data_IF_803871613792
#
_entry.id   IF_803871613792
#
_cell.length_a   1.000
_cell.length_b   1.000
_cell.length_c   1.000
_cell.angle_alpha   90.00
_cell.angle_beta   90.00
_cell.angle_gamma   90.00
#
_symmetry.space_group_name_H-M   'P 1'
#
loop_
_entity.id
_entity.type
_entity.pdbx_description
1 polymer ?
#
# COMPACT_ATOMS: atom_id res chain seq x y z
N UNK A 1 10.78 18.39 19.18
CA UNK A 1 9.10 19.22 18.60
C UNK A 1 9.80 20.16 17.08
N UNK A 2 10.42 20.93 17.53
CA UNK A 2 11.08 22.47 16.70
C UNK A 2 11.71 21.70 15.60
N UNK A 3 12.38 20.73 15.75
CA UNK A 3 13.48 19.69 14.87
C UNK A 3 12.51 19.32 14.07
N UNK A 4 11.52 18.46 14.10
CA UNK A 4 10.44 17.90 13.21
C UNK A 4 9.98 18.74 12.74
N UNK A 5 9.27 19.55 12.89
CA UNK A 5 8.95 21.10 11.79
C UNK A 5 9.58 21.20 10.76
N UNK A 6 10.78 21.82 11.67
CA UNK A 6 11.77 22.43 10.47
C UNK A 6 12.21 21.18 9.55
N UNK A 7 12.72 19.91 10.36
CA UNK A 7 12.31 18.91 9.09
C UNK A 7 11.39 19.01 7.64
N UNK A 8 9.94 18.68 8.45
CA UNK A 8 9.27 18.62 7.40
C UNK A 8 8.82 20.35 6.62
N UNK A 9 8.92 21.22 7.07
CA UNK A 9 9.16 22.26 6.27
C UNK A 9 10.22 22.82 5.19
N UNK A 10 11.22 21.78 5.81
CA UNK A 10 12.86 22.09 4.48
C UNK A 10 12.04 21.13 3.51
N UNK A 11 11.73 20.16 3.75
CA UNK A 11 11.48 18.52 2.55
C UNK A 11 9.85 18.35 2.46
N UNK A 12 9.08 19.48 2.30
CA UNK A 12 7.58 19.43 2.41
C UNK A 12 7.18 19.00 0.95
N UNK A 13 8.07 19.23 -0.29
CA UNK A 13 7.53 19.28 -1.44
C UNK A 13 7.97 17.54 -1.69
N UNK A 14 9.04 17.04 -1.38
CA UNK A 14 9.72 15.63 -1.31
C UNK A 14 9.23 14.65 -0.71
N UNK A 15 8.44 14.84 0.60
CA UNK A 15 7.67 14.21 1.28
C UNK A 15 6.70 14.03 1.30
N UNK A 16 5.60 15.19 0.73
CA UNK A 16 4.43 15.22 -0.34
C UNK A 16 4.29 14.54 -1.88
N UNK A 17 5.79 14.59 -2.33
CA UNK A 17 5.81 13.39 -3.32
C UNK A 17 5.78 11.90 -2.89
N UNK A 18 6.13 12.04 -1.90
CA UNK A 18 6.29 10.30 -1.09
C UNK A 18 4.60 9.89 -0.52
N UNK A 19 4.32 11.00 -0.27
CA UNK A 19 2.96 11.15 0.22
C UNK A 19 1.50 10.60 -0.77
N UNK A 20 1.73 11.61 -1.46
CA UNK A 20 0.60 11.61 -2.82
C UNK A 20 0.92 10.29 -3.90
N UNK A 21 2.28 9.96 -3.93
CA UNK A 21 2.48 8.56 -4.29
C UNK A 21 1.89 7.44 -3.93
N UNK A 22 2.22 7.04 -2.67
CA UNK A 22 1.32 6.46 -1.78
C UNK A 22 -0.48 6.37 -1.90
N UNK A 23 -0.84 7.96 -1.78
CA UNK A 23 -2.20 8.13 -1.97
C UNK A 23 -2.89 7.54 -3.73
N UNK A 24 -2.24 8.21 -4.22
CA UNK A 24 -2.80 7.55 -5.49
C UNK A 24 -2.28 5.87 -5.90
N UNK A 25 -1.75 5.23 -5.01
CA UNK A 25 -1.35 3.63 -5.26
C UNK A 25 -2.66 3.00 -5.27
N UNK A 26 -3.56 3.90 -4.69
CA UNK A 26 -5.29 3.20 -3.92
C UNK A 26 -5.87 2.61 -4.76
N UNK A 27 -5.51 3.07 -6.36
CA UNK A 27 -6.35 3.05 -7.14
C UNK A 27 -6.21 1.14 -7.75
N UNK A 28 -4.81 0.45 -7.43
CA UNK A 28 -4.11 -0.95 -7.38
C UNK A 28 -4.43 -1.52 -6.22
N UNK A 29 -5.02 -0.87 -5.16
CA UNK A 29 -4.89 -1.65 -3.65
C UNK A 29 -6.60 -2.45 -4.09
N UNK A 30 -5.93 -3.48 -2.72
CA UNK A 30 -7.66 -4.68 -2.68
C UNK A 30 -8.63 -4.25 -2.35
N UNK A 31 -8.43 -3.40 -1.71
CA UNK A 31 -9.92 -2.81 -0.68
C UNK A 31 -10.59 -2.05 -1.54
N UNK A 32 -9.72 -0.46 -2.71
CA UNK A 32 -10.37 -0.15 -3.73
C UNK A 32 -11.10 -1.28 -4.67
N UNK A 33 -10.22 -2.19 -5.83
CA UNK A 33 -10.79 -2.31 -6.31
C UNK A 33 -12.29 -3.46 -6.07
N UNK A 34 -11.98 -4.05 -4.67
CA UNK A 34 -13.26 -5.07 -4.51
C UNK A 34 -14.65 -3.98 -4.39
N UNK A 35 -14.71 -2.65 -3.70
CA UNK A 35 -15.51 -1.95 -3.74
C UNK A 35 -16.38 -2.22 -5.11
N UNK A 36 -16.21 -2.29 -6.33
CA UNK A 36 -16.69 -2.66 -7.24
C UNK A 36 -16.79 -4.24 -8.00
N UNK A 37 -17.04 -4.84 -7.43
CA UNK A 37 -17.13 -6.35 -7.05
C UNK A 37 -18.50 -7.05 -7.60
N UNK A 38 -19.54 -6.03 -7.11
CA UNK A 38 -20.60 -6.51 -6.88
C UNK A 38 -21.22 -6.02 -8.67
N UNK A 39 -20.54 -5.09 -9.05
CA UNK A 39 -21.04 -4.55 -10.40
C UNK A 39 -20.29 -5.34 -11.41
N UNK A 40 -18.89 -5.46 -11.20
CA UNK A 40 -17.97 -6.40 -12.09
C UNK A 40 -18.69 -7.70 -12.28
N UNK A 41 -19.05 -8.55 -11.36
CA UNK A 41 -19.32 -10.14 -11.44
C UNK A 41 -20.54 -9.85 -12.20
N UNK A 42 -21.50 -9.20 -11.81
CA UNK A 42 -22.96 -8.96 -12.78
C UNK A 42 -22.46 -8.76 -14.10
N UNK A 43 -22.07 -7.55 -14.42
CA UNK A 43 -21.63 -7.19 -15.87
C UNK A 43 -20.54 -8.35 -16.80
N UNK A 44 -20.45 -9.72 -16.02
CA UNK A 44 -19.45 -10.19 -16.79
C UNK A 44 -20.07 -11.58 -16.45
N UNK A 45 -20.94 -11.58 -15.85
CA UNK A 45 -21.85 -12.86 -14.90
C UNK A 45 -21.00 -13.59 -14.29
N UNK A 46 -20.30 -13.03 -13.46
CA UNK A 46 -19.63 -14.48 -12.61
C UNK A 46 -19.71 -14.17 -11.14
N UNK A 47 -19.70 -15.87 -10.77
CA UNK A 47 -19.78 -16.22 -9.28
C UNK A 47 -18.67 -15.61 -8.43
N UNK A 48 -19.13 -15.97 -7.22
CA UNK A 48 -18.13 -15.13 -6.33
C UNK A 48 -16.64 -15.92 -6.93
N UNK A 49 -16.89 -17.45 -6.79
CA UNK A 49 -15.68 -18.22 -6.74
C UNK A 49 -14.98 -18.06 -8.45
N UNK A 50 -15.48 -17.44 -9.61
CA UNK A 50 -14.76 -17.42 -10.49
C UNK A 50 -13.95 -15.77 -10.50
N UNK A 51 -14.70 -14.79 -10.15
CA UNK A 51 -14.21 -13.99 -10.16
C UNK A 51 -13.21 -13.48 -8.82
N UNK A 52 -13.53 -14.55 -7.89
CA UNK A 52 -12.05 -14.45 -6.99
C UNK A 52 -10.80 -15.29 -8.02
N UNK A 53 -10.82 -16.70 -8.45
CA UNK A 53 -9.93 -16.90 -9.49
C UNK A 53 -8.90 -15.97 -10.48
N UNK A 54 -10.03 -14.89 -11.25
CA UNK A 54 -9.78 -13.71 -12.00
C UNK A 54 -9.10 -12.70 -11.41
N UNK A 55 -9.36 -12.50 -9.91
CA UNK A 55 -8.19 -11.35 -9.35
C UNK A 55 -6.93 -12.49 -8.95
N UNK A 56 -7.01 -13.63 -8.48
CA UNK A 56 -5.66 -13.86 -7.56
C UNK A 56 -4.88 -14.13 -9.12
N UNK A 57 -5.48 -14.76 -10.38
CA UNK A 57 -4.81 -14.75 -11.03
C UNK A 57 -3.76 -13.73 -11.75
N UNK A 58 -4.96 -12.10 -11.95
CA UNK A 58 -4.20 -10.77 -11.78
C UNK A 58 -3.61 -10.41 -11.27
N UNK A 59 -3.55 -10.73 -9.61
CA UNK A 59 -3.04 -10.10 -8.65
C UNK A 59 -1.32 -10.98 -8.87
N UNK A 60 -1.41 -12.48 -8.58
CA UNK A 60 -0.02 -13.49 -8.51
C UNK A 60 0.97 -13.14 -9.50
N UNK A 61 -0.15 -12.95 -10.79
CA UNK A 61 1.26 -12.65 -12.14
C UNK A 61 1.46 -11.13 -11.69
N UNK A 62 1.02 -10.23 -11.56
CA UNK A 62 1.39 -8.54 -11.26
C UNK A 62 2.73 -8.78 -9.81
N UNK A 63 2.14 -9.76 -8.81
CA UNK A 63 3.54 -9.76 -8.31
C UNK A 63 4.78 -10.39 -8.48
N UNK A 64 4.87 -11.84 -9.58
CA UNK A 64 6.02 -12.00 -10.08
C UNK A 64 6.78 -11.12 -10.84
N UNK A 65 5.85 -10.45 -11.98
CA UNK A 65 6.68 -9.44 -12.59
C UNK A 65 7.40 -8.15 -11.74
N UNK A 66 6.64 -7.81 -10.70
CA UNK A 66 7.21 -7.23 -9.59
C UNK A 66 8.56 -6.89 -9.01
N UNK A 67 9.34 -8.32 -9.00
CA UNK A 67 10.57 -8.84 -9.20
C UNK A 67 11.69 -8.17 -9.73
N UNK A 68 11.16 -8.39 -11.42
CA UNK A 68 11.75 -7.55 -12.34
C UNK A 68 11.84 -6.32 -12.37
N UNK A 69 10.39 -5.42 -12.11
CA UNK A 69 10.12 -4.38 -13.20
C UNK A 69 10.62 -3.34 -11.35
N UNK A 70 10.33 -3.57 -10.48
CA UNK A 70 10.67 -3.21 -8.86
C UNK A 70 12.45 -2.83 -9.27
N UNK A 71 13.02 -3.00 -9.99
CA UNK A 71 14.45 -2.84 -10.43
C UNK A 71 14.58 -1.71 -10.97
N UNK A 72 13.44 -0.97 -11.82
CA UNK A 72 13.69 -0.05 -12.87
C UNK A 72 13.60 1.25 -11.81
N UNK A 73 13.33 1.66 -10.79
CA UNK A 73 13.15 2.84 -9.88
C UNK A 73 14.84 3.33 -9.34
N UNK A 74 15.37 2.10 -9.69
CA UNK A 74 17.37 2.47 -9.43
C UNK A 74 17.86 2.72 -10.91
N UNK A 75 17.23 2.85 -11.83
CA UNK A 75 18.10 2.61 -13.12
C UNK A 75 17.21 3.99 -14.05
N UNK A 76 16.02 4.31 -13.86
CA UNK A 76 15.79 5.37 -14.67
C UNK A 76 15.59 6.47 -13.47
N UNK A 77 15.68 8.09 -14.29
CA UNK A 77 15.11 9.23 -13.24
C UNK A 77 14.23 9.46 -12.83
N UNK A 78 13.60 9.71 -11.65
CA UNK A 78 12.58 9.86 -11.08
C UNK A 78 11.55 10.42 -11.67
N UNK A 79 11.43 11.73 -12.08
CA UNK A 79 10.84 12.28 -12.80
C UNK A 79 10.50 11.63 -14.10
N UNK A 80 10.88 10.74 -14.45
CA UNK A 80 10.89 10.19 -15.83
C UNK A 80 9.45 9.02 -15.31
N UNK A 81 10.44 8.58 -14.36
CA UNK A 81 9.81 7.04 -13.59
C UNK A 81 8.34 7.68 -13.02
N UNK A 82 8.04 8.54 -12.53
CA UNK A 82 7.18 9.04 -11.35
C UNK A 82 5.99 9.46 -12.55
N UNK A 83 6.32 9.86 -14.16
CA UNK A 83 5.65 10.11 -15.31
C UNK A 83 5.08 8.89 -14.94
N UNK A 84 5.98 8.12 -15.80
CA UNK A 84 5.54 6.32 -16.05
C UNK A 84 4.67 5.88 -15.81
N UNK A 85 4.90 5.59 -14.04
CA UNK A 85 4.06 5.26 -13.21
C UNK A 85 2.61 5.81 -13.27
N UNK A 86 2.59 6.84 -13.58
CA UNK A 86 1.26 7.75 -13.41
C UNK A 86 0.42 7.08 -14.77
N UNK A 87 1.45 7.07 -15.69
CA UNK A 87 0.65 7.07 -17.12
C UNK A 87 -0.07 5.58 -16.98
N UNK A 88 1.30 4.91 -16.55
CA UNK A 88 0.74 3.15 -16.34
C UNK A 88 -0.39 2.50 -15.68
N UNK A 89 -0.67 3.93 -14.33
CA UNK A 89 -1.72 3.78 -13.54
C UNK A 89 -3.32 4.50 -14.81
N UNK A 90 -2.92 5.61 -15.36
CA UNK A 90 -4.43 5.75 -16.47
C UNK A 90 -4.76 4.54 -17.27
N UNK A 91 -3.61 4.22 -17.95
CA UNK A 91 -3.84 3.07 -18.78
C UNK A 91 -4.60 1.75 -18.55
N UNK A 92 -4.00 1.69 -17.30
CA UNK A 92 -4.93 0.24 -15.95
C UNK A 92 -6.12 1.03 -15.99
N UNK A 93 -6.46 2.32 -15.40
CA UNK A 93 -7.48 2.59 -15.02
C UNK A 93 -8.87 2.63 -16.14
N UNK A 94 -8.11 2.75 -17.40
CA UNK A 94 -9.02 3.15 -19.19
C UNK A 94 -9.19 1.53 -19.32
N UNK A 95 -7.96 0.91 -19.38
CA UNK A 95 -8.08 -0.63 -19.60
C UNK A 95 -9.05 -1.20 -18.76
N UNK A 96 -9.49 -1.02 -17.37
CA UNK A 96 -10.32 -1.60 -16.72
C UNK A 96 -11.73 -0.89 -16.92
N UNK A 97 -11.70 0.02 -17.38
CA UNK A 97 -13.14 0.97 -18.10
C UNK A 97 -13.60 0.20 -19.32
N UNK A 98 -12.77 -0.31 -20.14
CA UNK A 98 -13.16 -0.81 -21.66
C UNK A 98 -13.25 -2.53 -21.86
N UNK A 99 -12.70 -2.75 -20.40
CA UNK A 99 -12.92 -4.56 -20.03
C UNK A 99 -13.73 -5.16 -20.92
N UNK A 100 -13.71 -6.01 -21.93
CA UNK A 100 -14.92 -7.00 -22.46
C UNK A 100 -14.81 -8.52 -22.27
N UNK A 101 -15.39 -9.13 -21.23
CA UNK A 101 -14.89 -10.14 -21.25
C UNK A 101 -14.23 -10.73 -20.10
N UNK A 102 -13.75 -12.24 -19.45
CA UNK A 102 -13.05 -12.26 -18.98
C UNK A 102 -11.78 -12.49 -18.55
N UNK A 103 -11.04 -12.37 -19.89
CA UNK A 103 -9.50 -12.30 -20.08
C UNK A 103 -9.06 -10.81 -19.87
N UNK A 104 -9.95 -9.97 -20.26
CA UNK A 104 -9.53 -8.90 -20.43
C UNK A 104 -9.74 -8.03 -19.13
N UNK A 105 -11.02 -8.64 -18.15
CA UNK A 105 -10.21 -8.10 -16.89
C UNK A 105 -9.93 -8.74 -15.88
N UNK A 106 -8.68 -10.33 -16.09
CA UNK A 106 -8.02 -10.58 -15.68
C UNK A 106 -6.74 -9.71 -15.92
N UNK A 107 -6.11 -9.27 -17.24
CA UNK A 107 -5.18 -8.02 -17.50
C UNK A 107 -5.75 -6.67 -16.80
N UNK A 108 -6.80 -6.63 -16.82
CA UNK A 108 -7.13 -4.80 -16.43
C UNK A 108 -6.47 -5.35 -14.94
N UNK A 109 -6.82 -6.41 -13.80
CA UNK A 109 -6.67 -6.21 -11.82
C UNK A 109 -4.86 -6.42 -12.41
N UNK A 110 -4.50 -7.08 -13.31
CA UNK A 110 -3.11 -7.58 -13.25
C UNK A 110 -2.29 -5.83 -13.43
N UNK A 111 -2.79 -5.27 -14.92
CA UNK A 111 -2.62 -3.86 -15.08
C UNK A 111 -2.34 -2.88 -13.44
N UNK A 112 -4.02 -3.10 -13.01
CA UNK A 112 -3.94 -2.02 -11.57
C UNK A 112 -3.20 -2.80 -10.52
N UNK A 113 -3.02 -3.93 -10.35
CA UNK A 113 -2.26 -4.26 -9.22
C UNK A 113 -0.49 -3.94 -9.46
N UNK A 114 0.05 -4.08 -10.26
CA UNK A 114 1.09 -3.76 -11.03
C UNK A 114 1.55 -2.33 -10.76
N UNK A 115 0.96 -1.74 -11.14
CA UNK A 115 1.01 0.03 -11.41
C UNK A 115 0.56 0.23 -9.81
N UNK A 116 -0.28 -0.13 -9.28
CA UNK A 116 -0.98 0.66 -7.95
C UNK A 116 -0.20 0.31 -6.83
N UNK A 117 -0.62 -1.42 -6.59
CA UNK A 117 0.03 -1.56 -5.62
C UNK A 117 1.75 -2.25 -5.40
N UNK A 118 1.81 -2.81 -6.65
CA UNK A 118 3.21 -2.72 -6.68
C UNK A 118 4.09 -1.17 -6.86
N UNK A 119 4.35 -0.71 -8.28
CA UNK A 119 5.42 0.03 -8.73
C UNK A 119 5.40 1.06 -7.64
N UNK A 120 3.98 1.99 -8.12
CA UNK A 120 3.24 3.13 -7.07
C UNK A 120 3.85 2.74 -5.30
N UNK A 121 3.65 1.96 -5.21
CA UNK A 121 3.47 1.75 -3.52
C UNK A 121 5.25 1.49 -2.91
N UNK A 122 6.10 0.69 -4.04
CA UNK A 122 7.38 0.93 -3.91
C UNK A 122 7.80 2.48 -4.53
N UNK A 123 7.58 3.04 -5.21
CA UNK A 123 7.96 4.32 -5.60
C UNK A 123 8.16 5.02 -3.96
N UNK A 124 6.49 5.10 -3.41
CA UNK A 124 6.95 6.06 -2.14
C UNK A 124 7.80 5.76 -1.27
N UNK A 125 7.39 4.55 -1.05
CA UNK A 125 8.59 3.97 0.29
C UNK A 125 10.21 3.83 -0.13
N UNK A 126 10.95 3.55 -0.92
CA UNK A 126 12.31 3.88 -1.50
C UNK A 126 12.54 4.82 -1.83
N UNK A 127 11.98 5.62 -2.54
CA UNK A 127 12.21 7.31 -2.73
C UNK A 127 12.48 7.62 -1.51
N UNK A 128 11.99 7.57 -0.59
CA UNK A 128 12.36 8.28 0.82
C UNK A 128 13.19 7.51 1.82
N UNK A 129 13.52 5.80 1.72
CA UNK A 129 14.11 5.55 1.95
C UNK A 129 15.69 5.57 1.32
N UNK A 130 15.73 6.14 0.07
CA UNK A 130 16.94 6.04 -0.55
C UNK A 130 17.15 7.78 -0.53
N UNK A 131 16.66 8.88 -0.68
CA UNK A 131 16.91 9.79 -0.73
C UNK A 131 17.26 10.60 0.69
N UNK A 132 17.13 10.30 2.00
CA UNK A 132 17.19 10.98 3.33
C UNK A 132 18.37 9.54 4.07
N UNK A 133 18.92 10.70 4.50
CA UNK A 133 19.98 10.13 5.60
C UNK A 133 19.34 8.76 6.70
N UNK A 134 20.41 8.05 7.21
CA UNK A 134 20.00 7.26 8.21
C UNK A 134 19.09 7.78 9.63
N UNK A 135 19.77 8.98 9.66
CA UNK A 135 18.81 9.98 10.77
C UNK A 135 17.21 9.99 10.50
N UNK A 136 16.87 10.78 9.37
CA UNK A 136 15.82 11.46 9.02
C UNK A 136 14.82 10.47 8.40
N UNK A 137 15.74 9.42 7.43
CA UNK A 137 14.70 8.05 6.61
C UNK A 137 13.75 7.53 7.37
N UNK A 138 14.05 6.96 8.56
CA UNK A 138 12.45 6.71 9.15
C UNK A 138 11.46 7.26 9.34
N UNK A 139 11.77 9.06 9.52
CA UNK A 139 10.73 9.78 9.56
C UNK A 139 9.90 9.81 8.33
N UNK A 140 11.02 10.31 6.64
CA UNK A 140 10.54 10.51 6.20
C UNK A 140 9.49 9.58 5.46
N UNK A 141 10.43 8.14 5.11
CA UNK A 141 9.34 6.75 4.98
C UNK A 141 8.14 7.17 5.84
N UNK A 142 8.08 6.86 7.22
CA UNK A 142 6.42 7.07 8.21
C UNK A 142 5.89 8.16 7.71
N UNK A 143 6.14 9.64 7.15
CA UNK A 143 5.63 10.69 6.51
C UNK A 143 4.92 10.16 5.00
N UNK A 144 5.26 9.92 4.22
CA UNK A 144 5.14 9.41 2.99
C UNK A 144 4.39 8.41 3.17
N UNK A 145 3.94 7.25 4.03
CA UNK A 145 3.61 6.45 4.12
C UNK A 145 1.99 6.49 4.61
N UNK A 146 1.77 7.49 5.51
CA UNK A 146 0.60 8.11 5.58
C UNK A 146 -0.29 8.22 4.06
N UNK A 147 0.05 8.56 3.20
CA UNK A 147 -1.12 8.36 1.93
C UNK A 147 -1.75 7.14 1.78
N UNK A 148 -1.42 6.08 2.62
CA UNK A 148 -1.62 4.89 2.06
C UNK A 148 -2.99 5.09 2.87
N UNK A 149 -3.35 4.82 4.66
CA UNK A 149 -4.43 5.08 5.16
C UNK A 149 -5.26 5.80 5.10
N UNK A 150 -4.66 7.46 4.19
CA UNK A 150 -5.65 8.35 3.91
C UNK A 150 -6.40 8.36 2.68
N UNK A 151 -5.75 7.09 1.49
CA UNK A 151 -6.32 6.46 0.61
C UNK A 151 -7.76 5.94 1.21
N UNK A 152 -7.20 4.49 2.45
CA UNK A 152 -8.40 4.21 2.77
C UNK A 152 -9.37 4.43 3.51
N UNK A 153 -9.10 5.79 4.11
CA UNK A 153 -9.70 6.71 4.29
C UNK A 153 -11.26 7.35 3.37
N UNK A 154 -10.77 7.51 2.34
CA UNK A 154 -11.50 8.85 1.79
C UNK A 154 -11.62 7.61 0.33
N UNK A 155 -10.97 6.64 -0.19
CA UNK A 155 -11.42 5.70 -1.59
C UNK A 155 -12.52 5.49 -0.87
N UNK A 156 -12.98 4.29 -0.66
CA UNK A 156 -14.03 3.27 -0.20
C UNK A 156 -15.64 4.35 -0.40
N UNK A 157 -14.94 5.12 0.94
CA UNK A 157 -16.80 5.85 0.53
C UNK A 157 -17.13 6.96 -0.29
N UNK A 158 -16.18 7.10 -1.19
CA UNK A 158 -15.95 8.15 -2.15
C UNK A 158 -16.32 7.68 -3.54
N UNK A 159 -15.84 6.13 -3.43
CA UNK A 159 -16.62 5.09 -4.54
C UNK A 159 -18.42 4.69 -4.28
N UNK A 160 -18.94 4.54 -2.92
CA UNK A 160 -20.03 3.94 -2.98
C UNK A 160 -20.63 5.04 -3.55
N UNK A 161 -20.63 6.80 -2.91
CA UNK A 161 -20.95 7.86 -3.60
C UNK A 161 -21.49 8.04 -5.22
N UNK A 162 -20.24 7.65 -5.78
CA UNK A 162 -19.65 8.05 -7.02
C UNK A 162 -21.09 7.06 -7.69
N UNK A 163 -20.80 5.65 -7.33
CA UNK A 163 -21.82 4.53 -7.97
C UNK A 163 -22.81 4.73 -7.44
N UNK A 164 -23.44 5.73 -6.67
CA UNK A 164 -25.42 6.16 -7.05
C UNK A 164 -25.27 6.77 -7.89
N UNK A 165 -24.48 8.07 -8.67
CA UNK A 165 -24.53 8.68 -10.27
C UNK A 165 -23.76 8.43 -11.03
N UNK A 166 -23.39 7.06 -11.18
CA UNK A 166 -22.64 7.01 -12.66
C UNK A 166 -21.86 5.69 -12.25
N UNK A 167 -22.58 4.69 -14.01
CA UNK A 167 -21.53 3.15 -13.83
C UNK A 167 -20.29 3.40 -13.54
N UNK A 168 -20.13 2.10 -13.22
CA UNK A 168 -18.72 1.65 -12.45
C UNK A 168 -17.76 1.78 -13.50
N UNK A 169 -17.39 1.76 -14.57
CA UNK A 169 -17.10 2.01 -16.20
C UNK A 169 -16.68 3.17 -15.83
N UNK A 170 -17.35 4.17 -16.03
CA UNK A 170 -17.39 5.59 -15.93
C UNK A 170 -16.02 6.10 -15.35
N UNK A 171 -16.73 5.53 -13.71
CA UNK A 171 -15.49 5.84 -12.58
C UNK A 171 -14.18 5.80 -12.90
N UNK A 172 -14.09 4.42 -13.38
CA UNK A 172 -12.54 4.04 -13.80
C UNK A 172 -11.68 4.96 -15.07
N UNK A 173 -13.08 5.10 -16.17
CA UNK A 173 -12.71 6.09 -17.09
C UNK A 173 -11.87 7.79 -16.52
N UNK A 174 -12.99 8.41 -15.48
CA UNK A 174 -12.86 9.49 -14.99
C UNK A 174 -11.34 9.89 -14.67
N UNK A 175 -11.34 8.34 -13.58
CA UNK A 175 -10.37 8.05 -12.52
C UNK A 175 -9.25 8.11 -13.51
N UNK A 176 -8.78 7.68 -15.09
CA UNK A 176 -7.66 7.74 -15.61
C UNK A 176 -7.83 9.20 -16.65
N UNK A 177 -8.93 9.80 -16.78
CA UNK A 177 -8.75 11.32 -17.14
C UNK A 177 -8.36 11.93 -16.10
N UNK A 178 -8.58 12.20 -14.72
CA UNK A 178 -7.49 12.39 -13.72
C UNK A 178 -6.18 12.40 -13.36
N UNK A 179 -5.86 10.98 -13.69
CA UNK A 179 -4.20 10.45 -13.89
C UNK A 179 -3.70 11.29 -14.67
N UNK A 180 -4.04 11.42 -15.80
CA UNK A 180 -3.74 11.94 -16.93
C UNK A 180 -3.25 13.11 -17.08
N UNK A 181 -4.09 14.07 -15.97
CA UNK A 181 -3.84 15.61 -16.65
C UNK A 181 -3.82 16.19 -15.33
N UNK A 182 -4.16 15.90 -13.78
CA UNK A 182 -3.60 16.52 -13.27
C UNK A 182 -2.54 16.08 -11.87
N UNK A 183 -2.78 14.53 -12.11
CA UNK A 183 -1.27 13.82 -11.53
C UNK A 183 0.03 14.17 -12.00
N UNK A 184 0.18 14.27 -13.22
CA UNK A 184 1.53 14.69 -14.05
C UNK A 184 2.31 16.07 -13.28
N UNK A 185 1.64 16.73 -13.61
CA UNK A 185 2.40 18.57 -13.09
C UNK A 185 2.23 18.49 -11.84
N UNK A 186 1.26 17.79 -11.19
CA UNK A 186 1.78 17.51 -9.93
C UNK A 186 2.44 16.97 -9.11
N UNK A 187 2.99 15.71 -9.29
CA UNK A 187 4.07 15.03 -9.24
C UNK A 187 5.44 15.82 -9.93
N UNK A 188 5.54 16.49 -10.77
CA UNK A 188 6.64 17.70 -11.47
C UNK A 188 6.86 18.41 -10.57
N UNK A 189 6.16 18.76 -10.05
CA UNK A 189 6.18 20.21 -9.01
C UNK A 189 6.53 19.79 -7.77
N UNK A 190 6.53 18.98 -7.24
CA UNK A 190 6.83 18.21 -5.77
C UNK A 190 8.05 17.27 -5.78
N UNK A 191 8.84 17.14 -7.75
CA UNK A 191 9.74 16.98 -7.39
C UNK A 191 10.67 18.08 -7.93
N UNK A 192 10.61 19.41 -8.10
CA UNK A 192 10.78 20.65 -8.26
C UNK A 192 12.17 20.46 -7.30
N UNK A 193 13.69 20.63 -8.07
CA UNK A 193 15.31 20.60 -7.06
C UNK A 193 15.24 19.12 -6.68
N UNK A 194 14.66 18.27 -7.74
CA UNK A 194 15.46 16.19 -7.20
C UNK A 194 16.72 16.19 -7.93
N UNK A 195 16.98 17.15 -8.72
CA UNK A 195 18.31 16.80 -9.44
C UNK A 195 19.50 17.13 -8.77
N UNK A 196 19.52 18.41 -7.73
CA UNK A 196 20.63 18.36 -6.41
C UNK A 196 20.50 17.85 -5.43
N UNK A 197 19.52 16.94 -4.90
CA UNK A 197 19.23 15.66 -4.52
C UNK A 197 19.96 14.29 -4.99
N UNK A 198 19.64 14.34 -5.96
CA UNK A 198 20.24 13.14 -6.39
C UNK A 198 21.22 12.88 -6.57
N UNK A 199 22.22 14.38 -7.43
CA UNK A 199 23.66 14.33 -7.21
C UNK A 199 24.24 14.64 -5.71
N UNK A 200 23.32 15.38 -4.60
CA UNK A 200 24.49 14.64 -3.08
C UNK A 200 23.95 13.46 -3.07
N UNK A 201 23.02 12.83 -3.35
CA UNK A 201 23.28 11.42 -3.03
C UNK A 201 23.89 10.29 -3.94
N UNK A 202 24.17 10.74 -4.99
CA UNK A 202 25.59 10.18 -5.77
C UNK A 202 26.59 10.34 -5.10
N UNK A 203 27.08 11.21 -4.91
CA UNK A 203 28.56 11.82 -4.19
C UNK A 203 28.29 11.00 -2.58
N UNK A 204 27.48 11.10 -1.66
CA UNK A 204 27.48 10.38 -0.85
C UNK A 204 27.99 8.90 -1.06
N UNK A 205 26.85 8.23 -1.87
CA UNK A 205 27.08 6.71 -2.28
C UNK A 205 28.56 6.33 -2.65
N UNK A 206 29.22 6.94 -3.30
CA UNK A 206 30.38 7.11 -4.13
C UNK A 206 31.81 7.37 -2.38
N UNK A 207 31.28 8.24 -2.11
CA UNK A 207 31.81 8.17 -0.92
C UNK A 207 32.01 7.11 0.39
N UNK A 208 30.38 6.35 1.10
CA UNK A 208 29.94 5.46 1.53
C UNK A 208 30.99 4.05 0.69
N UNK A 209 30.50 3.66 -0.21
CA UNK A 209 31.47 2.70 -0.84
C UNK A 209 33.04 2.73 -0.84
N UNK A 210 33.85 3.91 -0.85
CA UNK A 210 35.32 4.15 -0.63
C UNK A 210 35.21 3.62 0.84
N UNK A 211 34.36 3.82 2.21
CA UNK A 211 34.58 3.11 3.12
C UNK A 211 34.23 2.08 3.60
N UNK A 212 33.14 1.49 2.87
CA UNK A 212 32.62 -0.09 3.00
C UNK A 212 33.71 -0.61 2.53
N UNK A 213 34.90 -0.57 1.66
CA UNK A 213 35.69 -1.52 1.64
C UNK A 213 36.39 -1.59 2.83
N UNK A 214 36.38 -1.41 3.89
CA UNK A 214 37.47 -1.02 5.07
C UNK A 214 36.40 -1.41 6.51
N UNK A 215 34.89 -1.79 6.12
CA UNK A 215 33.83 -1.92 7.09
C UNK A 215 33.48 -3.63 7.11
N UNK A 216 34.29 -4.53 7.80
CA UNK A 216 33.69 -6.13 7.58
C UNK A 216 32.21 -6.36 8.21
N UNK A 217 30.95 -5.17 8.02
CA UNK A 217 30.08 -6.19 8.49
C UNK A 217 29.53 -6.84 7.78
N UNK A 218 28.71 -8.13 8.15
CA UNK A 218 28.33 -9.44 7.22
C UNK A 218 27.12 -9.17 6.66
N UNK A 219 27.85 -9.01 5.07
CA UNK A 219 26.59 -8.98 4.73
C UNK A 219 25.75 -10.21 3.86
N UNK A 220 24.79 -10.16 4.29
CA UNK A 220 23.76 -11.49 3.65
C UNK A 220 23.66 -11.67 2.35
N UNK A 221 24.16 -12.50 1.73
CA UNK A 221 23.82 -12.80 0.17
C UNK A 221 22.25 -13.96 0.47
N UNK A 222 21.82 -13.48 -0.86
CA UNK A 222 20.21 -13.83 -0.96
C UNK A 222 20.12 -15.74 -0.66
N UNK A 223 21.20 -16.21 -0.85
CA UNK A 223 21.35 -18.10 -0.99
C UNK A 223 21.57 -18.03 0.58
N UNK A 224 22.34 -17.23 1.77
CA UNK A 224 22.57 -17.26 2.98
C UNK A 224 20.99 -17.26 3.44
N UNK A 225 20.42 -15.96 2.97
CA UNK A 225 18.88 -15.75 3.45
C UNK A 225 17.91 -16.63 3.30
N UNK A 226 18.17 -17.58 2.29
CA UNK A 226 17.13 -18.95 1.69
C UNK A 226 17.90 -19.94 2.57
N UNK A 227 18.25 -20.21 2.95
CA UNK A 227 19.10 -20.62 4.06
C UNK A 227 18.42 -21.05 5.37
N UNK A 228 18.26 -19.73 5.81
CA UNK A 228 18.02 -19.24 7.37
C UNK A 228 16.57 -19.61 7.17
N UNK A 229 16.03 -20.54 8.64
CA UNK A 229 14.97 -21.14 9.04
C UNK A 229 14.33 -20.03 9.62
N UNK A 230 14.86 -18.89 10.18
CA UNK A 230 14.61 -17.62 11.11
C UNK A 230 13.77 -16.38 9.92
N UNK A 231 14.42 -16.78 8.81
CA UNK A 231 13.60 -16.02 7.46
C UNK A 231 12.34 -16.44 7.01
N UNK A 232 12.18 -17.73 7.02
CA UNK A 232 10.94 -18.48 6.87
C UNK A 232 9.78 -18.20 7.69
N UNK A 233 10.74 -18.34 9.28
CA UNK A 233 9.06 -18.23 10.29
C UNK A 233 8.79 -16.81 10.11
N UNK A 234 10.07 -15.67 10.40
CA UNK A 234 9.37 -14.17 9.95
C UNK A 234 8.55 -14.02 8.84
N UNK A 235 8.96 -14.59 7.50
CA UNK A 235 8.09 -14.70 6.66
C UNK A 235 6.59 -15.40 6.50
N UNK A 236 6.52 -16.04 7.15
CA UNK A 236 5.24 -16.76 7.00
C UNK A 236 4.46 -16.11 8.80
N UNK A 237 4.99 -15.35 9.22
CA UNK A 237 4.37 -14.70 10.37
C UNK A 237 4.17 -13.24 9.74
N UNK A 238 4.66 -12.56 8.91
CA UNK A 238 4.34 -11.37 8.18
C UNK A 238 2.98 -11.57 7.23
N UNK A 239 3.38 -12.74 6.26
CA UNK A 239 2.16 -13.08 5.12
C UNK A 239 1.12 -13.26 6.01
N UNK A 240 1.12 -13.89 6.93
CA UNK A 240 -0.51 -14.24 7.65
C UNK A 240 -1.55 -12.92 8.01
N UNK A 241 -0.54 -11.69 8.37
CA UNK A 241 -1.36 -10.50 8.36
C UNK A 241 -1.78 -10.00 6.67
N UNK A 242 -0.85 -9.98 6.13
CA UNK A 242 -0.86 -10.03 5.18
C UNK A 242 -2.31 -10.69 3.75
N UNK A 243 -2.65 -12.16 4.27
CA UNK A 243 -3.35 -12.67 3.64
C UNK A 243 -5.00 -12.58 4.81
N UNK A 244 -4.60 -12.55 5.72
CA UNK A 244 -6.43 -12.04 6.20
C UNK A 244 -6.76 -10.68 5.87
N UNK A 245 -6.01 -9.49 5.67
CA UNK A 245 -6.58 -8.52 5.71
C UNK A 245 -6.93 -8.27 4.00
N UNK A 246 -6.16 -8.99 2.97
CA UNK A 246 -6.48 -8.99 1.63
C UNK A 246 -8.12 -9.89 1.79
N UNK A 247 -7.80 -11.02 1.82
CA UNK A 247 -8.86 -11.62 2.29
C UNK A 247 -10.53 -11.14 2.37
N UNK A 248 -10.19 -10.21 3.79
CA UNK A 248 -11.10 -9.48 4.18
C UNK A 248 -11.74 -8.05 3.56
N UNK A 249 -10.89 -8.38 3.16
CA UNK A 249 -11.09 -6.61 1.93
C UNK A 249 -11.55 -6.88 0.70
N UNK A 250 -10.53 -8.33 -0.08
CA UNK A 250 -11.63 -8.54 -1.56
C UNK A 250 -13.21 -8.65 -1.08
N UNK A 251 -13.54 -9.81 0.09
CA UNK A 251 -14.86 -10.03 0.27
C UNK A 251 -15.92 -9.28 1.01
N UNK A 252 -15.26 -7.72 1.10
CA UNK A 252 -15.92 -7.06 2.29
C UNK A 252 -17.43 -6.20 1.50
N UNK A 253 -17.52 -6.34 0.07
CA UNK A 253 -18.93 -5.87 -0.13
C UNK A 253 -20.06 -7.17 0.13
N UNK A 254 -19.29 -8.84 -0.52
CA UNK A 254 -20.11 -9.64 -0.22
C UNK A 254 -20.55 -10.13 1.38
N UNK A 255 -19.50 -9.60 2.16
CA UNK A 255 -19.50 -9.59 4.03
C UNK A 255 -20.79 -8.55 4.08
N UNK A 256 -20.45 -7.80 3.79
CA UNK A 256 -22.12 -6.12 4.06
C UNK A 256 -23.39 -6.80 3.73
N UNK A 257 -23.47 -7.50 2.11
CA UNK A 257 -25.02 -8.05 1.84
C UNK A 257 -24.71 -9.45 2.81
N UNK A 258 -23.72 -10.22 2.93
CA UNK A 258 -24.82 -11.31 3.59
C UNK A 258 -24.59 -10.96 5.22
N UNK A 259 -23.90 -9.91 6.19
CA UNK A 259 -24.72 -9.38 7.42
C UNK A 259 -25.79 -8.55 7.12
N UNK A 260 -26.63 -7.91 6.04
CA UNK A 260 -27.40 -6.81 5.74
C UNK A 260 -26.70 -5.41 6.57
N UNK A 261 -25.88 -5.45 6.13
CA UNK A 261 -24.75 -4.26 6.04
C UNK A 261 -25.12 -3.41 5.45
N UNK A 262 -25.21 -1.85 5.58
CA UNK A 262 -25.39 -1.12 4.87
C UNK A 262 -24.03 -0.48 4.07
N UNK A 263 -24.08 -0.47 2.67
CA UNK A 263 -22.55 -0.28 1.97
C UNK A 263 -21.92 0.66 2.40
N UNK A 264 -22.91 1.80 2.36
CA UNK A 264 -22.16 3.22 2.35
C UNK A 264 -21.22 3.51 3.92
N UNK A 265 -22.15 2.61 5.03
CA UNK A 265 -21.77 2.58 6.39
C UNK A 265 -20.22 1.65 6.39
N UNK A 266 -20.34 0.32 6.02
CA UNK A 266 -19.08 -0.01 5.61
C UNK A 266 -17.94 1.08 5.23
N UNK A 267 -18.46 1.42 4.36
CA UNK A 267 -17.26 2.37 3.63
C UNK A 267 -16.50 3.30 4.58
N UNK A 268 -17.36 4.12 4.94
CA UNK A 268 -17.25 5.29 5.89
C UNK A 268 -16.51 4.25 7.18
N UNK A 269 -16.19 3.58 7.68
CA UNK A 269 -15.77 3.14 8.87
C UNK A 269 -14.40 2.74 7.97
N UNK A 270 -14.02 3.01 7.50
CA UNK A 270 -12.67 2.72 6.82
C UNK A 270 -12.18 4.07 7.53
N UNK A 271 -12.35 5.29 7.60
CA UNK A 271 -11.72 6.36 8.34
C UNK A 271 -11.51 6.09 9.55
N UNK A 272 -12.11 5.29 10.14
CA UNK A 272 -11.82 4.42 11.60
C UNK A 272 -10.72 3.36 11.73
N UNK A 273 -10.69 2.90 10.49
CA UNK A 273 -9.48 1.69 10.27
C UNK A 273 -8.30 2.52 9.92
N UNK A 274 -8.36 3.67 9.34
CA UNK A 274 -7.00 4.65 9.05
C UNK A 274 -6.93 5.68 10.49
N UNK A 275 -7.94 5.90 10.85
CA UNK A 275 -7.09 6.88 12.91
C UNK A 275 -6.55 5.42 13.47
N UNK A 276 -6.99 4.08 13.36
CA UNK A 276 -6.33 3.41 14.32
C UNK A 276 -4.92 2.75 13.69
N UNK A 277 -4.64 2.70 12.66
CA UNK A 277 -3.86 2.44 11.72
C UNK A 277 -2.32 2.95 12.14
N UNK A 278 -3.10 4.56 11.97
CA UNK A 278 -1.71 5.83 12.02
C UNK A 278 -1.38 5.65 13.78
N UNK A 279 -2.28 5.95 14.55
CA UNK A 279 -1.75 6.08 16.39
C UNK A 279 -1.35 4.71 16.31
N UNK A 280 -2.08 3.32 15.85
CA UNK A 280 -0.87 2.15 16.43
C UNK A 280 0.35 2.17 15.54
N UNK A 281 0.98 2.58 14.58
CA UNK A 281 2.14 2.52 14.01
C UNK A 281 2.81 3.69 14.47
N UNK A 282 2.33 4.75 15.57
CA UNK A 282 3.30 5.75 16.23
C UNK A 282 3.31 4.72 17.45
N UNK A 283 2.42 4.24 17.82
CA UNK A 283 2.36 3.34 19.35
C UNK A 283 3.30 2.07 19.18
N UNK A 284 3.62 1.54 18.05
CA UNK A 284 4.29 0.01 17.84
C UNK A 284 5.95 0.95 17.74
N UNK A 285 6.14 1.70 17.08
CA UNK A 285 7.24 2.25 17.06
C UNK A 285 7.98 2.41 18.08
N UNK A 286 6.92 3.27 19.24
CA UNK A 286 8.27 3.56 20.61
C UNK A 286 7.55 2.09 21.24
N UNK A 287 7.38 0.97 21.13
CA UNK A 287 7.04 -0.72 22.22
C UNK A 287 8.28 -1.06 21.14
N UNK A 288 8.23 -1.01 19.96
CA UNK A 288 9.54 -1.53 19.18
C UNK A 288 10.91 -0.80 20.00
N UNK A 289 11.00 0.16 19.95
CA UNK A 289 12.34 1.09 20.84
C UNK A 289 12.56 0.90 21.87
N UNK A 290 11.27 0.14 22.97
CA UNK A 290 11.35 -0.11 24.14
C UNK A 290 11.71 -1.72 24.48
N UNK A 291 10.74 -2.58 23.99
CA UNK A 291 10.80 -4.45 23.72
C UNK A 291 11.50 -5.00 22.92
N UNK A 292 11.85 -4.22 21.92
CA UNK A 292 12.47 -5.03 20.60
C UNK A 292 11.54 -5.51 19.72
N UNK A 293 11.49 -5.61 18.61
CA UNK A 293 10.16 -6.32 17.28
C UNK A 293 10.27 -7.63 17.75
N UNK A 294 11.26 -8.46 17.79
CA UNK A 294 11.08 -10.20 18.10
C UNK A 294 10.00 -10.31 18.76
N UNK A 295 10.10 -9.24 20.33
CA UNK A 295 9.12 -9.57 21.50
C UNK A 295 8.06 -9.43 21.40
N UNK A 296 7.21 -8.29 20.00
CA UNK A 296 5.93 -7.97 19.95
C UNK A 296 5.00 -8.93 18.75
N UNK A 297 6.28 -9.49 17.95
CA UNK A 297 5.81 -10.05 17.14
C UNK A 297 4.72 -11.16 17.45
N UNK A 298 4.53 -11.73 18.61
CA UNK A 298 3.30 -13.22 18.82
C UNK A 298 2.13 -12.35 19.09
N UNK A 299 2.76 -11.42 19.50
CA UNK A 299 1.19 -10.48 19.98
C UNK A 299 0.21 -9.40 19.06
N UNK A 300 1.16 -9.35 17.78
CA UNK A 300 0.71 -8.28 17.04
C UNK A 300 -0.70 -8.02 16.24
N UNK A 301 -1.08 -9.64 15.90
CA UNK A 301 -2.14 -10.25 15.72
C UNK A 301 -3.44 -10.31 15.88
N UNK A 302 -2.83 -10.33 17.17
CA UNK A 302 -4.72 -10.16 18.57
C UNK A 302 -5.38 -9.76 17.84
N UNK A 303 -5.68 -8.62 17.96
CA UNK A 303 -6.49 -7.47 17.82
C UNK A 303 -7.45 -8.14 15.81
N UNK A 304 -6.65 -8.40 15.09
CA UNK A 304 -7.03 -9.19 14.32
C UNK A 304 -7.74 -10.60 14.12
N UNK A 305 -7.27 -11.55 15.07
CA UNK A 305 -8.02 -12.34 15.41
C UNK A 305 -9.54 -12.07 16.16
N UNK A 306 -9.71 -10.92 17.23
CA UNK A 306 -10.90 -10.52 17.63
C UNK A 306 -11.64 -10.14 16.93
N UNK A 307 -11.14 -9.41 16.26
CA UNK A 307 -12.10 -9.08 15.03
C UNK A 307 -12.52 -9.92 14.17
N UNK A 308 -11.83 -10.71 13.83
CA UNK A 308 -12.52 -11.92 13.26
C UNK A 308 -12.96 -12.68 13.96
N UNK A 309 -13.19 -12.57 14.83
CA UNK A 309 -14.23 -13.77 16.02
C UNK A 309 -15.89 -12.42 16.08
N UNK A 310 -15.72 -10.83 16.17
CA UNK A 310 -16.12 -10.48 16.43
C UNK A 310 -17.34 -9.95 15.13
N UNK A 311 -16.50 -10.30 14.14
CA UNK A 311 -17.24 -10.52 12.51
C UNK A 311 -18.17 -11.83 12.71
N UNK A 312 -17.16 -13.33 13.20
CA UNK A 312 -18.05 -14.51 12.95
C UNK A 312 -19.13 -14.18 13.79
N UNK A 313 -19.45 -13.72 15.15
CA UNK A 313 -20.60 -14.17 15.51
C UNK A 313 -21.55 -12.87 16.12
N UNK A 314 -21.49 -11.51 15.80
CA UNK A 314 -22.00 -10.49 16.07
C UNK A 314 -22.71 -10.20 13.87
N UNK A 315 -23.91 -9.45 14.48
CA UNK A 315 -24.41 -9.34 12.92
C UNK A 315 -24.61 -7.79 13.03
N UNK A 316 -24.65 -6.89 14.41
CA UNK A 316 -24.81 -5.54 14.33
C UNK A 316 -24.15 -4.78 13.96
N UNK A 317 -24.27 -3.73 13.34
CA UNK A 317 -23.85 -2.39 12.55
C UNK A 317 -22.61 -1.77 13.45
N UNK A 318 -22.80 -1.93 14.75
CA UNK A 318 -21.62 -1.92 15.63
C UNK A 318 -20.35 -2.67 15.43
N UNK A 319 -20.53 -3.88 15.19
CA UNK A 319 -19.80 -5.00 14.77
C UNK A 319 -18.68 -4.63 13.85
N UNK A 320 -18.96 -3.67 12.89
CA UNK A 320 -18.04 -3.02 11.57
C UNK A 320 -17.34 -1.85 12.42
N UNK A 321 -17.79 -1.02 13.08
CA UNK A 321 -16.72 -0.11 13.83
C UNK A 321 -15.56 -1.03 14.95
N UNK A 322 -16.11 -1.92 15.62
CA UNK A 322 -14.97 -2.55 16.78
C UNK A 322 -14.42 -3.76 15.29
N UNK A 323 -15.08 -3.93 14.57
CA UNK A 323 -13.56 -4.87 13.73
C UNK A 323 -12.85 -3.57 12.88
N UNK A 324 -12.66 -2.88 12.21
CA UNK A 324 -12.16 -1.69 11.47
C UNK A 324 -11.16 -1.09 12.69
N UNK A 325 -11.47 -1.01 13.83
CA UNK A 325 -10.74 -0.31 15.05
C UNK A 325 -9.62 -1.25 14.75
N UNK A 326 -9.83 -2.81 15.31
CA UNK A 326 -9.06 -3.69 15.26
C UNK A 326 -8.21 -4.01 14.24
N UNK A 327 -9.03 -4.28 12.89
CA UNK A 327 -7.99 -4.39 11.72
C UNK A 327 -7.01 -2.92 11.91
N UNK A 328 -7.51 -2.30 12.19
CA UNK A 328 -6.65 -0.68 11.97
C UNK A 328 -5.32 -0.58 12.74
N UNK A 329 -6.02 -1.49 14.29
CA UNK A 329 -4.75 -1.33 15.52
C UNK A 329 -3.52 -2.00 14.31
N UNK A 330 -3.83 -3.74 13.89
CA UNK A 330 -3.20 -4.90 13.08
C UNK A 330 -2.78 -4.20 12.08
N UNK A 331 -2.67 -3.30 11.09
CA UNK A 331 -2.11 -2.87 9.78
C UNK A 331 -1.42 -1.86 10.50
N UNK A 332 -1.87 -1.12 11.31
CA UNK A 332 -0.46 -0.36 12.31
C UNK A 332 0.67 -0.94 12.71
N UNK A 333 0.72 -2.12 13.32
CA UNK A 333 1.40 -2.47 14.21
C UNK A 333 2.20 -3.19 12.92
N UNK A 334 1.62 -4.20 12.26
CA UNK A 334 2.32 -5.04 11.00
C UNK A 334 3.22 -4.02 10.17
N UNK A 335 2.46 -2.67 9.50
CA UNK A 335 3.62 -1.42 9.09
C UNK A 335 4.81 -1.57 9.50
N UNK A 336 4.69 -1.46 10.97
CA UNK A 336 5.99 -1.20 11.98
C UNK A 336 7.18 -2.52 11.98
N UNK A 337 6.64 -3.58 12.36
CA UNK A 337 6.99 -4.41 12.88
C UNK A 337 7.79 -5.65 11.43
N UNK A 338 6.82 -5.32 10.52
CA UNK A 338 7.41 -5.27 8.70
C UNK A 338 8.97 -4.74 8.92
N UNK A 339 9.01 -3.39 8.69
CA UNK A 339 9.93 -2.63 8.60
C UNK A 339 11.01 -3.05 9.63
N UNK A 340 11.11 -3.16 11.13
CA UNK A 340 12.21 -3.61 11.74
C UNK A 340 12.66 -4.65 12.02
N UNK A 341 11.97 -6.02 11.71
CA UNK A 341 12.24 -7.16 11.94
C UNK A 341 13.48 -7.84 11.13
N UNK A 342 13.69 -7.63 9.95
CA UNK A 342 14.71 -7.86 8.85
C UNK A 342 16.03 -6.89 9.83
N UNK A 343 15.95 -6.29 10.48
CA UNK A 343 17.05 -5.54 11.40
C UNK A 343 17.37 -6.19 12.45
N UNK A 344 16.73 -6.78 13.35
CA UNK A 344 16.94 -7.46 14.12
C UNK A 344 17.27 -9.09 14.30
N UNK A 345 16.93 -9.94 12.57
CA UNK A 345 17.26 -11.55 12.65
C UNK A 345 18.78 -11.38 11.47
#
# INVERSE_FOLDING_TARGET
MLEYVHFVRNNIRFLGFGYFTAFISTFGQTFYIAMYSGEIREAFNLSHGEFANVYAIGTLSSGLLLIWLGKLIDRIDLRFYSILLCLGMAFACSFMSFAEGVVMLTVAIFLLRIAGQGLLSQAATVTMARYFDDYSRGRAVSLAALGFPSGQAIFPAMSVLVLLLLPWRNVWLISAIILIILIPPILLWLLKGHGVRHEKFLETAQKTEKLDENDKRRQWTRKQVLKDKRFFLAMMAMMSTAFVITGLNFHQVHLAEVKGWDLSFYASCFVIYAICQVAMSVVTGMLVDRYGTLTLTPFYMLPMICSTFVLAYFDASATVIAFMAMAGITGGATATIISTVWAEL
#
